data_IF_309514732488
#
_entry.id   IF_309514732488
#
_cell.length_a   1.000
_cell.length_b   1.000
_cell.length_c   1.000
_cell.angle_alpha   90.00
_cell.angle_beta   90.00
_cell.angle_gamma   90.00
#
_symmetry.space_group_name_H-M   'P 1'
#
loop_
_entity.id
_entity.type
_entity.pdbx_description
1 polymer ?
#
# COMPACT_ATOMS: atom_id res chain seq x y z
N UNK A 1 17.16 27.41 30.83
CA UNK A 1 17.62 27.79 29.87
C UNK A 1 15.58 28.57 29.68
N UNK A 2 15.27 29.43 29.16
CA UNK A 2 14.07 29.99 29.08
C UNK A 2 13.84 30.56 27.57
N UNK A 3 12.95 29.77 26.90
CA UNK A 3 12.73 29.86 25.56
C UNK A 3 12.53 31.03 24.72
N UNK A 4 13.11 31.09 23.70
CA UNK A 4 12.77 32.24 23.00
C UNK A 4 11.38 33.79 23.13
N UNK A 5 10.58 32.63 22.78
CA UNK A 5 8.91 32.53 22.74
C UNK A 5 8.74 33.16 24.63
N UNK A 6 9.33 32.74 25.34
CA UNK A 6 8.71 32.91 26.75
C UNK A 6 8.04 34.34 27.25
N UNK A 7 8.55 35.09 26.56
CA UNK A 7 7.90 36.98 26.77
C UNK A 7 7.08 37.05 25.96
N UNK A 8 6.26 36.30 24.96
CA UNK A 8 5.24 36.37 23.76
C UNK A 8 4.13 36.52 24.71
N UNK A 9 3.62 37.94 24.58
CA UNK A 9 2.06 38.14 25.26
C UNK A 9 1.66 36.94 24.69
N UNK A 10 0.81 36.32 25.36
CA UNK A 10 -0.67 35.40 24.43
C UNK A 10 -0.34 34.49 23.51
N UNK A 11 1.12 34.01 23.77
CA UNK A 11 1.52 33.30 23.12
C UNK A 11 2.44 31.65 24.14
N UNK A 12 2.17 30.32 23.96
CA UNK A 12 2.17 29.56 24.78
C UNK A 12 3.16 28.50 23.68
N UNK A 13 4.39 28.41 23.04
CA UNK A 13 5.10 27.73 22.46
C UNK A 13 4.43 26.58 22.45
N UNK A 14 4.45 25.99 23.95
CA UNK A 14 4.24 24.68 24.03
C UNK A 14 2.85 23.95 23.57
N UNK A 15 2.10 24.67 23.35
CA UNK A 15 0.30 24.77 23.20
C UNK A 15 0.89 25.40 21.67
N UNK A 16 1.57 25.48 21.36
CA UNK A 16 1.38 25.91 19.55
C UNK A 16 2.34 24.72 18.71
N UNK A 17 2.57 23.60 19.12
CA UNK A 17 3.64 22.82 18.53
C UNK A 17 2.67 21.66 17.79
N UNK A 18 2.12 21.86 16.53
CA UNK A 18 1.48 20.49 15.99
C UNK A 18 2.43 19.85 15.98
N UNK A 19 1.53 18.41 15.78
CA UNK A 19 2.22 17.26 15.41
C UNK A 19 2.67 17.02 14.06
N UNK A 20 3.55 16.13 13.54
CA UNK A 20 4.48 16.17 12.17
C UNK A 20 4.79 14.71 12.52
N UNK A 21 4.05 14.11 11.47
CA UNK A 21 4.49 13.04 11.15
C UNK A 21 5.89 13.20 10.34
N UNK A 22 6.20 13.66 9.65
CA UNK A 22 7.33 13.91 8.77
C UNK A 22 8.92 13.98 10.02
N UNK A 23 9.10 15.04 10.44
CA UNK A 23 10.11 15.11 11.27
C UNK A 23 9.97 14.62 12.38
N UNK A 24 8.66 14.23 13.54
CA UNK A 24 8.84 13.90 14.31
C UNK A 24 8.63 12.03 14.11
N UNK A 25 7.92 11.85 13.66
CA UNK A 25 7.71 10.31 13.22
C UNK A 25 8.51 9.58 12.55
N UNK A 26 8.68 9.91 11.22
CA UNK A 26 8.98 9.10 10.20
C UNK A 26 10.62 9.29 9.85
N UNK A 27 11.68 11.21 9.89
CA UNK A 27 12.75 10.96 10.02
C UNK A 27 12.90 10.87 11.90
N UNK A 28 13.12 11.16 12.36
CA UNK A 28 12.93 11.06 13.99
C UNK A 28 12.89 9.62 14.76
N UNK A 29 11.64 9.41 14.96
CA UNK A 29 11.50 8.00 15.36
C UNK A 29 12.02 7.06 14.67
N UNK A 30 11.30 7.06 13.27
CA UNK A 30 11.91 5.47 12.76
C UNK A 30 12.77 5.49 12.14
N UNK A 31 13.60 6.50 11.30
CA UNK A 31 14.76 6.46 10.73
C UNK A 31 16.02 6.53 11.67
N UNK A 32 16.11 7.61 12.52
CA UNK A 32 17.04 8.05 12.91
C UNK A 32 17.31 7.41 14.55
N UNK A 33 16.29 7.04 14.83
CA UNK A 33 16.32 6.55 16.05
C UNK A 33 16.09 4.80 15.79
N UNK A 34 15.09 3.72 15.35
CA UNK A 34 15.14 2.84 15.33
C UNK A 34 15.99 1.98 13.99
N UNK A 35 15.38 2.33 13.37
CA UNK A 35 16.63 1.83 11.93
C UNK A 35 18.74 2.20 12.42
N UNK A 36 18.55 3.04 12.94
CA UNK A 36 19.79 3.33 13.35
C UNK A 36 20.22 1.87 15.02
N UNK A 37 19.24 2.04 15.65
CA UNK A 37 19.37 1.45 16.82
C UNK A 37 19.86 -0.46 16.32
N UNK A 38 18.54 -0.88 15.14
CA UNK A 38 19.04 -1.93 15.51
C UNK A 38 20.09 -2.24 14.30
N UNK A 39 20.73 -1.26 13.62
CA UNK A 39 22.18 -1.42 13.31
C UNK A 39 23.26 -1.56 14.06
N UNK A 40 22.91 -0.59 15.27
CA UNK A 40 24.01 -0.59 16.39
C UNK A 40 23.95 -2.02 17.23
N UNK A 41 22.55 -2.34 17.27
CA UNK A 41 22.67 -3.94 17.79
C UNK A 41 23.66 -4.94 16.99
N UNK A 42 22.92 -5.16 15.58
CA UNK A 42 23.96 -6.39 14.94
C UNK A 42 24.99 -5.66 14.74
N UNK A 43 25.60 -4.79 15.10
CA UNK A 43 27.61 -4.40 15.15
C UNK A 43 27.58 -4.86 16.21
N UNK A 44 26.99 -4.66 17.42
CA UNK A 44 27.27 -4.43 18.67
C UNK A 44 27.61 -6.32 19.36
N UNK A 45 26.55 -7.19 18.61
CA UNK A 45 26.22 -8.55 18.99
C UNK A 45 26.73 -9.42 17.84
N UNK A 46 27.14 -8.81 17.19
CA UNK A 46 27.61 -10.01 16.28
C UNK A 46 29.07 -9.59 15.82
N UNK A 47 29.75 -11.01 15.41
CA UNK A 47 31.61 -10.42 15.31
C UNK A 47 31.19 -9.66 13.56
N UNK A 48 32.21 -8.50 13.32
CA UNK A 48 31.86 -7.77 12.29
C UNK A 48 31.81 -8.38 10.80
N UNK A 49 32.47 -9.59 10.34
CA UNK A 49 32.04 -10.72 9.59
C UNK A 49 30.52 -11.04 9.50
N UNK A 50 30.28 -11.22 10.73
CA UNK A 50 28.59 -11.42 10.37
C UNK A 50 27.56 -10.82 10.40
N UNK A 51 28.10 -9.57 11.13
CA UNK A 51 27.44 -7.97 11.47
C UNK A 51 26.89 -8.11 10.09
N UNK A 52 28.00 -7.78 8.72
CA UNK A 52 28.18 -7.48 7.75
C UNK A 52 27.66 -8.41 6.81
N UNK A 53 27.24 -9.22 7.05
CA UNK A 53 26.37 -10.35 6.30
C UNK A 53 25.13 -10.59 6.41
N UNK A 54 24.65 -10.27 8.06
CA UNK A 54 23.09 -9.78 8.28
C UNK A 54 22.92 -9.05 7.53
N UNK A 55 23.50 -7.86 7.45
CA UNK A 55 23.09 -6.50 6.96
C UNK A 55 23.14 -6.07 5.39
N UNK A 56 23.77 -7.52 4.70
CA UNK A 56 23.73 -7.46 3.46
C UNK A 56 22.78 -8.38 2.96
N UNK A 57 22.22 -9.23 4.01
CA UNK A 57 21.20 -10.59 3.71
C UNK A 57 19.61 -9.04 4.08
N UNK A 58 19.59 -8.17 4.51
CA UNK A 58 18.38 -7.53 5.29
C UNK A 58 17.89 -6.22 3.93
N UNK A 59 19.75 -5.73 3.23
CA UNK A 59 19.63 -5.00 1.96
C UNK A 59 19.31 -6.29 0.51
N UNK A 60 19.70 -7.75 0.64
CA UNK A 60 18.93 -8.32 -0.60
C UNK A 60 17.52 -8.53 -0.40
N UNK A 61 16.95 -8.77 0.59
CA UNK A 61 15.55 -9.36 0.90
C UNK A 61 14.98 -7.55 0.85
N UNK A 62 15.39 -6.39 0.94
CA UNK A 62 14.97 -5.39 0.63
C UNK A 62 15.00 -5.07 -0.90
N UNK A 63 15.82 -5.40 -1.49
CA UNK A 63 16.70 -5.06 -3.07
C UNK A 63 15.38 -5.97 -3.78
N UNK A 64 14.94 -7.81 -3.35
CA UNK A 64 14.34 -8.45 -3.70
C UNK A 64 12.24 -8.33 -3.70
N UNK A 65 12.28 -7.02 -2.66
CA UNK A 65 10.32 -6.93 -2.65
C UNK A 65 10.44 -7.05 -3.96
N UNK A 66 8.92 -7.49 -4.10
CA UNK A 66 8.17 -7.25 -5.87
C UNK A 66 7.76 -5.44 -6.23
N UNK A 67 7.64 -5.54 -6.78
CA UNK A 67 7.56 -4.01 -7.54
C UNK A 67 5.96 -3.59 -7.37
N UNK A 68 5.81 -2.48 -6.25
CA UNK A 68 4.33 -2.42 -5.68
C UNK A 68 4.20 -0.63 -6.37
N UNK A 69 2.88 -0.17 -6.59
CA UNK A 69 2.74 1.16 -6.87
C UNK A 69 2.49 1.65 -6.10
N UNK A 70 3.56 2.81 -6.31
CA UNK A 70 3.88 4.60 -5.43
C UNK A 70 4.86 3.36 -4.34
N UNK A 71 5.07 1.89 -4.38
CA UNK A 71 6.87 1.79 -3.84
C UNK A 71 7.77 1.80 -3.92
N UNK A 72 8.54 2.69 -3.71
CA UNK A 72 10.16 2.99 -4.19
C UNK A 72 11.07 2.07 -4.51
N UNK A 73 11.75 1.69 -5.18
CA UNK A 73 12.72 0.59 -5.01
C UNK A 73 14.17 0.72 -4.40
N UNK A 74 14.51 -0.21 -3.61
CA UNK A 74 15.78 -0.11 -3.29
C UNK A 74 16.72 -1.19 -3.81
N UNK A 75 17.43 -0.64 -4.88
CA UNK A 75 18.35 -2.33 -5.83
C UNK A 75 19.35 -2.26 -4.42
N UNK A 76 19.99 -1.04 -4.26
CA UNK A 76 21.10 -1.37 -3.65
C UNK A 76 21.15 -1.67 -1.82
N UNK A 77 19.24 -1.93 -1.58
CA UNK A 77 19.03 -1.83 -0.07
C UNK A 77 19.32 -0.91 0.48
N UNK A 78 19.71 -0.40 1.51
CA UNK A 78 19.70 0.91 2.50
C UNK A 78 21.01 1.50 2.28
N UNK A 79 21.97 1.11 1.13
CA UNK A 79 23.00 2.11 1.04
C UNK A 79 22.85 3.48 0.28
N UNK A 80 21.86 3.93 0.43
CA UNK A 80 21.95 5.59 0.24
C UNK A 80 22.64 6.26 1.13
N UNK A 81 23.65 7.41 0.01
CA UNK A 81 24.66 8.54 0.11
C UNK A 81 23.44 9.58 1.04
N UNK A 82 22.35 9.61 0.73
CA UNK A 82 21.69 10.97 1.50
C UNK A 82 20.11 10.53 0.83
N UNK A 83 19.04 10.33 2.60
CA UNK A 83 18.08 9.38 2.39
C UNK A 83 16.79 10.91 2.44
N UNK A 84 15.78 10.61 2.00
CA UNK A 84 14.71 11.53 1.87
C UNK A 84 13.72 11.46 2.65
N UNK A 85 12.68 11.42 2.73
CA UNK A 85 11.53 11.73 3.41
C UNK A 85 10.81 10.32 2.79
N UNK A 86 10.60 10.40 1.51
CA UNK A 86 10.07 9.44 0.84
C UNK A 86 11.01 7.96 0.92
N UNK A 87 12.49 7.87 0.58
CA UNK A 87 12.71 6.68 1.31
C UNK A 87 13.06 6.84 2.79
N UNK A 88 12.76 7.29 3.41
CA UNK A 88 12.24 6.97 4.89
C UNK A 88 11.17 5.76 5.07
N UNK A 89 9.91 6.84 4.35
CA UNK A 89 8.83 5.96 3.96
C UNK A 89 8.54 4.64 2.90
N UNK A 90 9.08 4.81 2.24
CA UNK A 90 9.30 3.40 1.43
C UNK A 90 10.16 2.31 2.26
N UNK A 91 11.29 2.48 2.83
CA UNK A 91 11.53 1.60 3.99
C UNK A 91 10.91 1.70 4.73
N UNK A 92 10.14 2.07 5.45
CA UNK A 92 8.90 1.41 6.45
C UNK A 92 8.28 0.71 5.81
N UNK A 93 8.04 0.47 4.78
CA UNK A 93 6.91 -0.74 4.06
C UNK A 93 7.97 -2.11 4.13
N UNK A 94 9.21 -1.86 4.07
CA UNK A 94 9.83 -3.25 3.59
C UNK A 94 10.77 -3.65 4.72
N UNK A 95 10.64 -2.67 5.87
CA UNK A 95 11.69 -2.99 7.23
C UNK A 95 11.70 -4.02 7.93
N UNK A 96 10.23 -4.35 8.43
CA UNK A 96 9.93 -5.27 9.41
C UNK A 96 9.50 -6.32 8.84
N UNK A 97 9.38 -6.84 7.68
CA UNK A 97 9.74 -8.42 7.06
C UNK A 97 11.10 -8.48 7.10
N UNK A 98 11.93 -6.84 6.80
CA UNK A 98 13.38 -7.12 6.78
C UNK A 98 14.25 -8.13 7.59
N UNK A 99 13.63 -6.96 8.71
CA UNK A 99 14.15 -7.21 10.48
C UNK A 99 14.38 -8.45 10.74
N UNK A 100 12.55 -9.16 10.99
CA UNK A 100 11.95 -9.79 11.61
C UNK A 100 12.91 -11.42 12.17
N UNK A 101 13.77 -11.88 10.84
CA UNK A 101 14.38 -13.51 11.20
C UNK A 101 15.84 -13.21 11.91
N UNK A 102 16.02 -11.75 12.08
CA UNK A 102 17.83 -11.43 12.51
C UNK A 102 17.90 -10.17 13.53
N UNK A 103 16.42 -10.36 14.24
CA UNK A 103 16.81 -9.49 15.76
C UNK A 103 15.75 -9.99 16.51
N UNK A 104 16.10 -9.81 18.05
CA UNK A 104 15.05 -9.97 19.23
C UNK A 104 13.58 -10.36 18.59
N UNK A 105 12.65 -11.29 19.00
CA UNK A 105 11.38 -10.62 18.95
C UNK A 105 11.24 -9.57 19.61
N UNK A 106 11.53 -9.30 20.50
CA UNK A 106 11.24 -7.84 21.53
C UNK A 106 11.23 -6.84 20.16
N UNK A 107 12.31 -6.36 19.84
CA UNK A 107 12.59 -5.54 18.79
C UNK A 107 11.78 -5.41 18.04
N UNK A 108 11.25 -6.71 17.41
CA UNK A 108 10.12 -6.77 15.97
C UNK A 108 9.12 -6.14 16.84
N UNK A 109 8.77 -6.19 17.72
CA UNK A 109 7.24 -6.16 18.51
C UNK A 109 7.69 -4.42 18.62
N UNK A 110 8.42 -3.82 19.12
CA UNK A 110 8.72 -2.31 19.20
C UNK A 110 8.62 -1.97 17.79
N UNK A 111 9.19 -2.64 16.80
CA UNK A 111 8.75 -1.68 15.32
C UNK A 111 7.54 -2.09 14.88
N UNK A 112 7.19 -3.36 14.98
CA UNK A 112 5.49 -3.39 14.72
C UNK A 112 4.70 -2.42 15.10
N UNK A 113 4.59 -2.02 16.80
CA UNK A 113 4.13 -1.21 17.42
C UNK A 113 3.84 0.07 17.53
N UNK A 114 5.21 0.69 16.76
CA UNK A 114 5.73 2.01 15.91
C UNK A 114 5.08 2.08 14.67
N UNK A 115 4.96 1.30 13.77
CA UNK A 115 4.76 0.90 12.34
C UNK A 115 2.80 1.27 12.54
N UNK A 116 2.14 0.71 13.64
CA UNK A 116 0.41 0.43 14.05
C UNK A 116 0.13 1.76 13.99
N UNK A 117 0.89 2.12 15.46
CA UNK A 117 0.50 4.14 15.54
C UNK A 117 1.13 4.92 14.32
N UNK A 118 2.04 4.79 13.96
CA UNK A 118 2.35 5.65 12.38
C UNK A 118 1.01 5.49 11.25
N UNK A 119 0.71 4.07 11.02
CA UNK A 119 -0.72 4.04 10.14
C UNK A 119 -1.76 4.72 11.02
N UNK A 120 -2.34 4.36 12.21
CA UNK A 120 -3.47 4.90 12.71
C UNK A 120 -3.45 6.36 12.95
N UNK A 121 -1.89 7.66 13.09
CA UNK A 121 -2.03 8.74 13.48
C UNK A 121 -1.84 9.44 11.75
N UNK A 122 -1.86 8.88 10.59
CA UNK A 122 -2.56 9.03 9.82
C UNK A 122 -3.60 8.67 9.19
N UNK A 123 -4.91 8.24 9.59
CA UNK A 123 -5.92 8.39 9.28
C UNK A 123 -6.39 10.05 9.32
N UNK A 124 -7.34 10.33 8.05
CA UNK A 124 -7.76 11.28 7.88
C UNK A 124 -8.69 11.68 8.69
N UNK A 125 -9.29 10.75 8.97
CA UNK A 125 -10.83 11.11 10.13
C UNK A 125 -10.14 10.22 11.27
N UNK A 126 -10.11 10.75 12.68
CA UNK A 126 -9.65 10.19 14.24
C UNK A 126 -10.49 10.76 15.25
N UNK A 127 -11.57 8.89 15.19
CA UNK A 127 -12.57 9.49 16.18
C UNK A 127 -12.11 8.65 17.78
N UNK A 128 -12.73 8.66 18.37
CA UNK A 128 -12.54 8.39 20.09
C UNK A 128 -11.93 7.01 20.15
N UNK A 129 -12.31 6.17 19.10
CA UNK A 129 -12.19 4.63 19.19
C UNK A 129 -10.29 4.74 18.31
N UNK A 130 -10.38 5.04 17.44
CA UNK A 130 -9.05 5.56 16.95
C UNK A 130 -8.09 6.44 18.01
N UNK A 131 -8.27 6.93 18.89
CA UNK A 131 -7.60 7.68 19.55
C UNK A 131 -7.21 6.40 20.85
N UNK A 132 -8.26 5.97 21.43
CA UNK A 132 -7.78 4.76 22.11
C UNK A 132 -6.81 4.16 21.55
N UNK A 133 -7.39 3.36 19.90
CA UNK A 133 -6.07 2.51 19.48
C UNK A 133 -4.77 3.32 19.43
N UNK A 134 -4.53 4.63 18.98
CA UNK A 134 -3.26 5.24 18.80
C UNK A 134 -2.30 5.11 20.71
N UNK A 135 -3.19 5.47 21.37
CA UNK A 135 -2.72 5.08 22.80
C UNK A 135 -2.18 3.66 23.34
N UNK A 136 -3.33 3.16 23.01
CA UNK A 136 -2.47 1.41 23.27
C UNK A 136 -1.35 1.27 22.41
N UNK A 137 -1.17 1.68 21.20
CA UNK A 137 -0.09 1.43 19.89
C UNK A 137 1.35 1.94 21.06
N UNK A 138 0.93 3.01 21.16
CA UNK A 138 2.39 4.11 21.53
C UNK A 138 2.45 3.25 23.25
N UNK A 139 1.79 3.00 23.91
CA UNK A 139 2.14 2.32 25.26
C UNK A 139 2.59 0.95 24.63
N UNK A 140 2.24 0.19 23.89
CA UNK A 140 2.87 -1.28 23.56
C UNK A 140 4.48 -0.69 23.28
N UNK A 141 4.63 0.22 22.06
CA UNK A 141 5.63 0.24 21.31
C UNK A 141 6.80 1.12 22.56
N UNK A 142 6.48 1.80 23.74
CA UNK A 142 7.41 1.77 25.00
C UNK A 142 7.59 1.02 26.25
N UNK A 143 6.62 -0.30 25.66
CA UNK A 143 6.72 -1.07 26.78
C UNK A 143 8.00 -2.21 26.24
N UNK A 144 7.81 -2.36 25.15
CA UNK A 144 8.63 -2.90 23.99
C UNK A 144 10.18 -2.45 23.93
N UNK A 145 9.94 -1.07 23.51
CA UNK A 145 10.99 -0.46 23.23
C UNK A 145 12.02 -0.64 24.05
N UNK A 146 11.87 -0.74 25.47
CA UNK A 146 12.67 -0.98 26.53
C UNK A 146 14.37 -2.47 26.22
N UNK A 147 13.86 -3.19 25.40
CA UNK A 147 14.92 -4.09 24.55
C UNK A 147 16.29 -3.31 24.37
N UNK A 148 16.21 -1.90 23.65
CA UNK A 148 17.23 -1.30 23.27
C UNK A 148 18.12 -0.76 24.54
N UNK A 149 17.25 -0.55 25.63
CA UNK A 149 18.18 -0.60 26.57
C UNK A 149 18.86 -1.92 27.49
N UNK A 150 18.07 -2.57 27.31
CA UNK A 150 18.27 -4.01 28.18
C UNK A 150 19.26 -4.81 27.09
N UNK A 151 19.91 -4.26 26.09
CA UNK A 151 21.19 -5.13 25.24
C UNK A 151 22.17 -3.71 24.95
N UNK A 152 21.63 -2.56 26.01
CA UNK A 152 22.70 -1.62 25.97
C UNK A 152 23.11 -0.92 24.57
N UNK A 153 21.83 -0.71 23.88
CA UNK A 153 22.41 0.25 22.21
C UNK A 153 21.63 1.61 22.83
N UNK A 154 21.00 1.95 24.00
CA UNK A 154 20.36 3.07 24.10
C UNK A 154 20.46 3.19 25.77
N UNK A 155 20.85 4.78 26.03
CA UNK A 155 21.02 4.83 27.39
C UNK A 155 19.71 5.10 28.38
N UNK A 156 18.74 6.05 27.48
CA UNK A 156 17.88 6.64 27.67
C UNK A 156 16.76 7.13 26.81
N UNK A 157 15.20 6.91 26.69
CA UNK A 157 14.40 7.35 25.95
C UNK A 157 13.90 8.96 26.00
N UNK A 158 15.33 9.81 26.86
CA UNK A 158 14.45 11.06 26.65
C UNK A 158 14.71 12.08 25.81
N UNK A 159 14.84 11.70 24.33
CA UNK A 159 15.24 12.06 23.51
C UNK A 159 13.63 12.55 22.34
N UNK A 160 13.80 13.78 22.25
CA UNK A 160 12.72 14.90 21.62
C UNK A 160 11.58 14.45 21.04
N UNK A 161 11.80 13.30 20.38
CA UNK A 161 11.15 12.63 19.26
C UNK A 161 10.33 11.78 19.81
N UNK A 162 10.98 10.84 20.26
CA UNK A 162 10.78 9.68 21.37
C UNK A 162 9.45 10.19 22.26
N UNK A 163 10.01 11.14 23.11
CA UNK A 163 8.75 11.98 24.11
C UNK A 163 7.51 12.55 23.05
N UNK A 164 7.56 13.05 21.68
CA UNK A 164 6.43 13.82 21.31
C UNK A 164 5.39 12.39 21.45
N UNK A 165 5.32 11.38 21.20
CA UNK A 165 4.79 10.28 21.09
C UNK A 165 3.72 10.39 21.88
N UNK A 166 3.86 10.69 23.31
CA UNK A 166 3.33 10.45 24.09
C UNK A 166 1.96 11.98 23.79
N UNK A 167 2.42 12.88 22.97
CA UNK A 167 1.23 14.15 23.00
C UNK A 167 0.09 13.77 22.00
N UNK A 168 0.88 12.78 21.03
CA UNK A 168 -0.31 12.67 20.10
C UNK A 168 -1.43 12.75 19.71
N UNK A 169 -2.31 11.74 21.04
CA UNK A 169 -3.70 12.07 21.03
C UNK A 169 -3.90 13.41 21.48
N UNK A 170 -3.68 13.98 22.37
CA UNK A 170 -3.69 15.58 22.62
C UNK A 170 -3.47 16.40 21.87
N UNK A 171 -2.44 16.40 21.04
CA UNK A 171 -2.11 17.48 19.76
C UNK A 171 -3.35 17.20 18.87
N UNK A 172 -3.93 15.46 18.55
CA UNK A 172 -5.18 15.43 17.41
C UNK A 172 -6.27 15.79 18.17
N UNK A 173 -6.36 16.15 19.04
CA UNK A 173 -8.12 16.71 19.64
C UNK A 173 -7.90 18.10 19.74
N UNK A 174 -6.36 19.07 19.88
CA UNK A 174 -6.23 20.21 19.58
C UNK A 174 -6.00 20.61 18.30
N UNK A 175 -5.26 19.93 16.91
CA UNK A 175 -5.11 20.78 16.18
C UNK A 175 -5.69 19.77 14.71
N UNK A 176 -6.71 18.61 14.85
CA UNK A 176 -7.27 17.59 14.28
C UNK A 176 -5.82 16.51 13.46
N UNK A 177 -6.57 15.96 12.41
CA UNK A 177 -6.11 14.75 12.03
C UNK A 177 -4.59 15.85 11.26
N UNK A 178 -3.83 14.74 11.74
CA UNK A 178 -2.45 15.27 11.33
C UNK A 178 -2.13 15.35 10.05
N UNK A 179 -2.28 14.44 8.97
CA UNK A 179 -2.11 14.52 7.80
C UNK A 179 -2.74 15.89 7.09
N UNK A 180 -3.61 16.99 7.61
CA UNK A 180 -3.92 18.43 6.98
C UNK A 180 -2.32 19.30 8.01
N UNK A 181 -2.21 18.89 8.49
CA UNK A 181 -0.82 20.20 9.61
C UNK A 181 0.22 19.44 9.41
N UNK A 182 1.00 18.00 8.60
CA UNK A 182 1.72 17.89 8.84
C UNK A 182 3.06 18.90 7.49
N UNK A 183 4.79 18.56 7.89
CA UNK A 183 5.28 19.62 7.32
C UNK A 183 5.24 18.35 5.98
N UNK A 184 5.30 17.34 5.50
CA UNK A 184 4.96 17.17 4.52
C UNK A 184 3.97 17.92 3.21
N UNK A 185 2.97 18.45 3.65
CA UNK A 185 2.71 19.66 2.49
C UNK A 185 3.61 20.73 2.37
N UNK A 186 3.88 21.24 3.18
CA UNK A 186 5.39 22.35 2.76
C UNK A 186 6.11 21.78 1.71
N UNK A 187 6.81 20.65 2.24
CA UNK A 187 7.68 20.10 1.81
C UNK A 187 7.49 19.45 0.15
N UNK A 188 6.94 19.13 -0.07
CA UNK A 188 6.06 18.74 -1.34
C UNK A 188 6.24 19.73 -2.33
N UNK A 189 5.92 21.26 -1.79
CA UNK A 189 5.72 22.15 -2.20
C UNK A 189 6.72 22.84 -2.88
N UNK A 190 8.03 22.97 -2.17
CA UNK A 190 9.37 23.42 -1.69
C UNK A 190 9.79 22.86 -3.36
N UNK A 191 9.41 21.47 -3.48
CA UNK A 191 9.71 20.88 -4.87
C UNK A 191 9.23 20.78 -5.96
N UNK A 192 7.75 21.20 -6.06
CA UNK A 192 7.21 21.42 -7.29
C UNK A 192 7.25 23.39 -7.08
N UNK A 193 7.17 24.15 -6.50
CA UNK A 193 7.25 25.62 -6.03
C UNK A 193 8.54 26.51 -5.60
N UNK A 194 9.93 26.50 -6.57
CA UNK A 194 10.43 27.39 -4.97
C UNK A 194 9.44 28.65 -5.26
N UNK A 195 10.22 29.32 -4.09
CA UNK A 195 9.64 30.18 -3.55
C UNK A 195 9.45 31.54 -4.57
N UNK A 196 10.08 31.76 -5.65
CA UNK A 196 9.60 32.40 -6.84
C UNK A 196 8.23 31.92 -7.66
N UNK A 197 8.04 30.81 -7.35
CA UNK A 197 6.97 30.27 -8.23
C UNK A 197 5.50 30.44 -7.37
N UNK A 198 6.00 30.73 -6.04
CA UNK A 198 4.80 30.87 -5.01
C UNK A 198 4.33 32.30 -5.20
N UNK A 199 5.24 33.28 -4.85
CA UNK A 199 5.15 34.74 -5.25
C UNK A 199 4.25 34.72 -6.05
N UNK A 200 4.80 34.42 -7.46
CA UNK A 200 3.78 34.14 -9.01
C UNK A 200 2.61 34.19 -8.67
N UNK A 201 2.19 32.89 -8.48
CA UNK A 201 1.49 31.91 -7.94
C UNK A 201 -0.04 33.02 -6.64
N UNK A 202 0.75 33.50 -6.07
CA UNK A 202 0.10 34.70 -5.30
C UNK A 202 -0.19 35.60 -6.29
N UNK A 203 0.35 36.52 -6.91
CA UNK A 203 0.38 37.48 -7.46
C UNK A 203 -1.02 37.13 -8.47
N UNK A 204 -0.66 35.78 -9.13
CA UNK A 204 -1.84 35.31 -9.96
C UNK A 204 -3.59 35.48 -9.47
N UNK A 205 -3.29 35.18 -8.36
CA UNK A 205 -4.53 35.16 -7.73
C UNK A 205 -4.69 36.49 -7.03
N UNK A 206 -3.85 37.59 -6.38
CA UNK A 206 -4.41 39.18 -6.33
C UNK A 206 -4.82 39.80 -7.59
N UNK A 207 -3.98 39.22 -9.10
CA UNK A 207 -4.49 39.77 -10.44
C UNK A 207 -6.13 39.45 -10.99
N UNK A 208 -6.13 38.06 -10.14
CA UNK A 208 -7.36 37.13 -10.63
C UNK A 208 -8.95 37.84 -9.50
N UNK A 209 -8.20 38.22 -8.46
CA UNK A 209 -9.02 38.58 -7.78
C UNK A 209 -9.80 40.69 -8.06
N UNK A 210 -8.60 40.97 -8.45
CA UNK A 210 -8.66 42.14 -9.30
C UNK A 210 -9.33 42.62 -10.22
N UNK A 211 -9.44 41.33 -10.90
CA UNK A 211 -10.30 41.33 -12.70
C UNK A 211 -11.93 40.37 -12.33
N UNK A 212 -11.85 39.73 -11.09
CA UNK A 212 -12.83 39.50 -10.70
C UNK A 212 -13.75 40.79 -10.29
N UNK A 213 -13.55 41.80 -9.83
CA UNK A 213 -13.64 42.84 -8.97
C UNK A 213 -14.13 43.66 -10.45
N UNK A 214 -13.58 43.84 -11.61
CA UNK A 214 -13.66 44.85 -12.69
C UNK A 214 -14.87 44.38 -13.16
N UNK A 215 -14.87 42.60 -13.70
CA UNK A 215 -15.78 41.97 -13.86
C UNK A 215 -17.54 42.41 -13.11
N UNK A 216 -17.46 41.92 -12.07
CA UNK A 216 -18.45 42.63 -11.32
C UNK A 216 -18.94 44.12 -11.30
N UNK A 217 -17.99 44.90 -11.52
CA UNK A 217 -17.88 46.41 -12.00
C UNK A 217 -18.84 46.21 -13.47
N UNK A 218 -18.20 45.77 -14.02
CA UNK A 218 -18.89 46.22 -15.60
C UNK A 218 -20.19 44.46 -15.91
N UNK A 219 -20.78 44.29 -14.91
CA UNK A 219 -22.21 43.70 -14.59
C UNK A 219 -21.77 42.29 -15.38
N UNK A 220 -20.63 41.65 -16.03
CA UNK A 220 -20.31 40.79 -16.87
C UNK A 220 -20.43 39.68 -15.44
N UNK A 221 -19.74 39.76 -14.12
CA UNK A 221 -20.16 38.46 -13.51
C UNK A 221 -20.75 39.22 -12.22
N UNK A 222 -22.03 38.40 -11.77
CA UNK A 222 -22.37 38.36 -10.95
C UNK A 222 -22.52 37.29 -9.92
N UNK A 223 -22.15 37.63 -9.01
CA UNK A 223 -21.66 36.62 -7.41
C UNK A 223 -23.15 36.32 -7.13
N UNK A 224 -22.70 35.24 -6.62
CA UNK A 224 -23.95 34.25 -5.86
C UNK A 224 -23.82 34.86 -4.79
N UNK A 225 -25.29 35.07 -3.65
CA UNK A 225 -24.88 35.53 -2.31
C UNK A 225 -24.88 34.46 -1.57
N UNK A 226 -23.54 34.51 -0.48
CA UNK A 226 -22.82 33.50 0.26
C UNK A 226 -24.29 33.74 1.18
N UNK A 227 -25.01 32.95 0.81
CA UNK A 227 -26.63 32.37 1.81
C UNK A 227 -26.65 30.55 1.38
N UNK A 228 -26.21 29.86 2.96
CA UNK A 228 -26.19 28.48 2.82
C UNK A 228 -27.60 28.18 2.04
N UNK A 229 -26.40 26.72 1.14
CA UNK A 229 -26.98 25.69 0.88
C UNK A 229 -26.12 24.54 -0.07
N UNK A 230 -25.16 24.60 0.70
CA UNK A 230 -23.94 23.62 0.13
C UNK A 230 -24.64 22.47 0.75
N UNK A 231 -25.69 21.72 0.25
CA UNK A 231 -26.26 20.35 0.30
C UNK A 231 -25.13 19.44 -0.21
N UNK A 232 -25.20 18.48 0.36
CA UNK A 232 -24.61 17.95 0.57
C UNK A 232 -24.68 17.05 -0.79
N UNK A 233 -23.83 16.53 -1.68
CA UNK A 233 -24.12 15.56 -2.99
C UNK A 233 -23.81 14.37 -2.04
N UNK A 234 -24.77 13.45 -2.08
CA UNK A 234 -24.85 12.06 -1.45
C UNK A 234 -23.27 11.58 -1.49
N UNK A 235 -22.18 11.43 -0.88
CA UNK A 235 -20.96 10.51 -1.19
C UNK A 235 -21.36 9.47 -1.96
N UNK A 236 -20.32 9.48 -3.25
CA UNK A 236 -20.09 8.04 -3.84
C UNK A 236 -19.05 7.65 -3.33
N UNK A 237 -19.33 6.54 -1.85
CA UNK A 237 -18.46 5.64 -1.53
C UNK A 237 -18.81 4.42 -2.39
N UNK A 238 -17.53 4.06 -3.26
CA UNK A 238 -17.82 2.66 -3.82
C UNK A 238 -16.88 2.33 -3.11
N UNK A 239 -16.86 1.15 -2.49
CA UNK A 239 -15.59 0.50 -1.52
C UNK A 239 -14.59 0.04 -2.78
N UNK A 240 -14.92 0.02 -3.93
CA UNK A 240 -13.56 0.02 -5.25
C UNK A 240 -14.15 -0.13 -6.31
N UNK A 241 -13.88 0.83 -7.57
CA UNK A 241 -14.12 -0.30 -9.16
C UNK A 241 -12.83 0.22 -9.63
N UNK A 242 -12.89 -0.92 -10.46
CA UNK A 242 -11.91 -1.28 -11.13
C UNK A 242 -11.76 -1.57 -12.78
N UNK A 243 -11.69 -0.76 -13.66
CA UNK A 243 -11.75 -0.66 -15.00
C UNK A 243 -10.43 -0.91 -15.77
N UNK A 244 -10.51 -1.70 -16.70
CA UNK A 244 -9.62 -2.45 -17.66
C UNK A 244 -8.92 -1.16 -18.58
N UNK A 245 -7.37 -1.16 -18.79
CA UNK A 245 -7.23 -0.09 -19.69
C UNK A 245 -7.92 -0.13 -21.06
N UNK A 246 -8.08 1.59 -21.55
CA UNK A 246 -9.00 1.76 -22.27
C UNK A 246 -8.50 1.33 -23.65
N UNK A 247 -7.65 1.13 -24.25
CA UNK A 247 -7.08 0.24 -25.54
C UNK A 247 -6.45 -1.00 -24.87
N UNK A 248 -6.96 -2.19 -25.65
CA UNK A 248 -6.64 -3.70 -25.60
C UNK A 248 -5.28 -3.66 -26.33
N UNK A 249 -4.23 -4.04 -25.75
CA UNK A 249 -2.96 -4.76 -26.20
C UNK A 249 -3.22 -5.24 -27.86
N UNK A 250 -2.37 -4.91 -28.29
CA UNK A 250 -1.91 -5.55 -29.62
C UNK A 250 -1.12 -7.27 -29.85
N UNK A 251 -1.38 -7.40 -31.15
CA UNK A 251 -0.27 -8.49 -31.27
C UNK A 251 -0.76 -9.68 -30.81
N UNK A 252 -2.39 -9.72 -30.06
CA UNK A 252 -2.65 -10.90 -29.27
C UNK A 252 -3.57 -11.30 -30.22
N UNK A 253 -3.61 -13.02 -30.21
CA UNK A 253 -4.60 -13.72 -31.15
C UNK A 253 -6.18 -13.05 -30.69
N UNK A 254 -6.84 -12.92 -31.34
CA UNK A 254 -8.36 -12.84 -31.15
C UNK A 254 -9.16 -13.59 -30.67
N UNK A 255 -8.93 -14.95 -30.74
CA UNK A 255 -9.67 -16.43 -29.87
C UNK A 255 -9.04 -16.33 -29.07
N UNK A 256 -10.01 -17.38 -28.18
CA UNK A 256 -9.60 -18.20 -26.96
C UNK A 256 -8.45 -18.93 -26.84
N UNK A 257 -8.99 -20.29 -28.21
CA UNK A 257 -8.05 -21.54 -27.91
C UNK A 257 -6.26 -20.65 -28.61
N UNK A 258 -6.32 -19.55 -29.71
CA UNK A 258 -5.15 -19.34 -29.94
C UNK A 258 -4.54 -18.60 -29.32
N UNK A 259 -5.28 -17.83 -28.04
CA UNK A 259 -4.62 -16.88 -27.33
C UNK A 259 -3.87 -17.83 -25.94
N UNK A 260 -4.89 -19.10 -25.87
CA UNK A 260 -4.59 -20.28 -24.93
C UNK A 260 -3.03 -20.43 -25.00
N UNK A 261 -2.81 -20.92 -26.59
CA UNK A 261 -1.33 -21.67 -26.87
C UNK A 261 -0.32 -20.64 -26.74
N UNK A 262 -0.41 -18.86 -27.14
CA UNK A 262 0.06 -18.10 -27.44
C UNK A 262 0.92 -17.51 -25.59
N UNK A 263 0.02 -17.57 -25.13
CA UNK A 263 0.41 -17.32 -23.60
C UNK A 263 0.93 -18.68 -22.72
N UNK A 264 0.97 -19.91 -23.64
CA UNK A 264 1.23 -21.03 -23.14
C UNK A 264 0.05 -21.37 -21.15
N UNK A 265 -1.32 -21.07 -21.61
CA UNK A 265 -1.90 -21.38 -20.77
C UNK A 265 -3.15 -22.18 -21.33
N UNK A 266 -2.83 -23.60 -21.26
CA UNK A 266 -3.67 -24.29 -23.13
C UNK A 266 -5.36 -24.51 -21.88
N UNK A 267 -5.35 -24.39 -20.53
CA UNK A 267 -6.21 -24.62 -20.14
C UNK A 267 -7.73 -23.08 -19.79
N UNK A 268 -6.85 -21.93 -20.33
CA UNK A 268 -7.51 -21.03 -20.71
C UNK A 268 -9.10 -20.79 -20.52
N UNK A 269 -9.30 -22.14 -21.76
CA UNK A 269 -10.84 -22.43 -22.45
C UNK A 269 -11.99 -22.53 -20.95
N UNK A 270 -10.45 -23.92 -20.21
CA UNK A 270 -11.54 -24.46 -18.99
C UNK A 270 -11.78 -23.46 -17.96
N UNK A 271 -11.10 -22.67 -17.92
CA UNK A 271 -11.37 -21.35 -16.97
C UNK A 271 -12.41 -20.27 -17.49
N UNK A 272 -12.65 -20.03 -18.41
CA UNK A 272 -13.65 -18.78 -19.40
C UNK A 272 -15.27 -20.10 -18.81
N UNK A 273 -15.25 -21.13 -19.10
CA UNK A 273 -16.08 -22.28 -18.41
C UNK A 273 -16.77 -22.10 -17.17
N UNK A 274 -15.59 -22.64 -16.53
CA UNK A 274 -15.80 -22.80 -14.89
C UNK A 274 -16.01 -21.11 -14.08
N UNK A 275 -15.46 -19.65 -15.05
CA UNK A 275 -16.40 -18.47 -14.58
C UNK A 275 -17.63 -18.47 -15.15
N UNK A 276 -17.82 -18.53 -16.33
CA UNK A 276 -19.30 -18.51 -16.86
C UNK A 276 -20.08 -19.35 -16.61
N UNK A 277 -19.70 -20.48 -15.49
CA UNK A 277 -21.12 -20.99 -14.55
C UNK A 277 -21.01 -20.40 -13.60
N UNK A 278 -19.94 -19.79 -12.51
CA UNK A 278 -20.41 -19.08 -11.69
C UNK A 278 -21.21 -17.98 -11.77
N UNK A 279 -20.79 -16.89 -13.16
CA UNK A 279 -21.49 -15.89 -13.32
C UNK A 279 -23.25 -15.95 -13.78
N UNK A 280 -23.85 -17.45 -14.24
CA UNK A 280 -25.05 -18.03 -14.32
C UNK A 280 -25.77 -18.69 -12.93
N UNK A 281 -25.07 -19.02 -12.27
CA UNK A 281 -25.25 -19.64 -11.08
C UNK A 281 -25.04 -18.86 -9.60
N UNK A 282 -25.12 -17.31 -9.31
CA UNK A 282 -24.39 -17.07 -8.37
C UNK A 282 -25.00 -17.34 -7.18
N UNK A 283 -26.27 -17.86 -7.29
CA UNK A 283 -26.65 -18.11 -5.36
C UNK A 283 -26.31 -19.79 -5.64
N UNK A 284 -24.95 -20.40 -6.01
CA UNK A 284 -24.77 -21.96 -5.60
C UNK A 284 -23.25 -21.74 -4.81
N UNK A 285 -23.32 -22.44 -3.89
CA UNK A 285 -22.41 -22.72 -3.21
C UNK A 285 -21.22 -23.30 -3.58
N UNK A 286 -21.62 -23.63 -4.94
CA UNK A 286 -20.62 -25.13 -5.33
C UNK A 286 -19.21 -23.41 -6.55
N UNK A 287 -18.24 -23.62 -6.55
CA UNK A 287 -17.75 -23.34 -7.53
C UNK A 287 -17.63 -23.77 -8.88
N UNK A 288 -17.77 -23.00 -9.88
CA UNK A 288 -17.46 -23.64 -11.15
C UNK A 288 -16.22 -24.34 -11.65
N UNK A 289 -15.03 -24.30 -10.32
CA UNK A 289 -13.81 -24.76 -10.67
C UNK A 289 -14.16 -26.21 -10.20
N UNK A 290 -14.84 -26.08 -9.02
CA UNK A 290 -15.23 -27.79 -8.46
C UNK A 290 -15.95 -28.68 -9.30
N UNK A 291 -17.11 -27.83 -10.29
CA UNK A 291 -18.13 -28.69 -10.93
C UNK A 291 -17.13 -29.33 -12.09
N UNK A 292 -17.85 -30.61 -12.55
CA UNK A 292 -17.13 -30.95 -13.97
C UNK A 292 -17.29 -30.27 -14.76
N UNK A 293 -16.53 -30.60 -15.97
CA UNK A 293 -16.65 -29.45 -17.07
C UNK A 293 -17.77 -29.48 -18.09
N UNK A 294 -18.48 -30.77 -18.01
CA UNK A 294 -19.19 -30.99 -19.12
C UNK A 294 -20.60 -30.63 -18.28
N UNK A 295 -20.42 -29.92 -16.57
CA UNK A 295 -21.74 -29.38 -16.96
C UNK A 295 -21.52 -27.83 -16.62
N UNK A 296 -20.44 -27.55 -16.90
CA UNK A 296 -20.18 -25.96 -17.58
C UNK A 296 -20.97 -25.61 -18.80
N UNK A 297 -21.04 -24.33 -18.91
CA UNK A 297 -21.49 -23.59 -20.18
C UNK A 297 -20.72 -24.00 -21.33
N UNK A 298 -20.49 -24.38 -22.58
CA UNK A 298 -19.75 -24.84 -23.52
C UNK A 298 -19.58 -23.02 -23.97
N UNK A 299 -18.23 -22.72 -24.08
CA UNK A 299 -18.05 -22.01 -24.99
C UNK A 299 -17.64 -21.76 -26.84
N UNK A 300 -18.22 -20.71 -27.03
CA UNK A 300 -18.29 -20.92 -28.62
C UNK A 300 -16.66 -20.62 -29.36
N UNK A 301 -16.32 -21.92 -30.50
CA UNK A 301 -14.91 -22.29 -30.69
C UNK A 301 -14.20 -20.58 -31.04
N UNK A 302 -15.60 -19.39 -31.65
CA UNK A 302 -15.23 -18.23 -32.05
C UNK A 302 -15.08 -17.05 -31.17
N UNK A 303 -15.13 -17.24 -29.95
CA UNK A 303 -15.72 -16.65 -28.71
C UNK A 303 -14.17 -15.77 -28.80
N UNK A 304 -14.50 -14.36 -29.31
CA UNK A 304 -13.80 -13.38 -29.06
C UNK A 304 -13.27 -12.16 -28.03
N UNK A 305 -11.72 -12.65 -27.82
CA UNK A 305 -11.33 -11.83 -26.81
C UNK A 305 -10.36 -10.88 -27.36
N UNK A 306 -10.27 -9.85 -26.40
CA UNK A 306 -9.27 -8.85 -26.11
C UNK A 306 -8.47 -8.64 -25.19
N UNK A 307 -7.01 -8.76 -25.24
CA UNK A 307 -6.10 -8.58 -24.09
C UNK A 307 -6.01 -7.46 -23.49
N UNK A 308 -4.93 -7.05 -21.92
CA UNK A 308 -5.06 -5.78 -21.70
C UNK A 308 -3.65 -5.87 -20.56
N UNK A 309 -2.67 -5.08 -20.05
CA UNK A 309 -1.66 -5.07 -19.47
C UNK A 309 -2.13 -4.35 -18.32
N UNK A 310 -2.88 -3.40 -17.60
CA UNK A 310 -3.33 -3.47 -16.87
C UNK A 310 -4.70 -2.58 -16.33
N UNK A 311 -5.46 -2.28 -15.45
CA UNK A 311 -6.33 -1.93 -15.02
C UNK A 311 -6.55 -1.45 -14.06
N UNK A 312 -6.98 -0.24 -14.28
CA UNK A 312 -7.15 1.03 -12.61
C UNK A 312 -7.77 0.42 -11.65
N UNK A 313 -7.42 0.88 -10.25
CA UNK A 313 -8.44 0.59 -9.35
C UNK A 313 -8.38 1.79 -8.78
N UNK A 314 -9.87 2.07 -8.12
CA UNK A 314 -10.63 3.44 -7.60
C UNK A 314 -11.09 3.16 -6.48
N UNK A 315 -10.69 3.55 -5.32
CA UNK A 315 -10.66 2.62 -3.95
C UNK A 315 -10.89 4.03 -3.03
N UNK A 316 -11.64 3.56 -1.99
CA UNK A 316 -11.22 5.10 -1.18
C UNK A 316 -10.36 4.58 0.34
N UNK A 317 -9.39 5.23 0.45
CA UNK A 317 -8.03 5.05 1.32
C UNK A 317 -8.10 6.35 2.66
N UNK A 318 -8.40 5.88 3.73
CA UNK A 318 -9.07 6.72 4.90
C UNK A 318 -7.48 7.28 5.17
N UNK A 319 -6.33 6.79 5.25
CA UNK A 319 -4.90 7.03 5.47
C UNK A 319 -4.69 8.13 4.25
N UNK A 320 -4.88 8.38 3.15
CA UNK A 320 -4.39 9.12 2.30
C UNK A 320 -5.50 9.65 1.58
N UNK A 321 -6.10 10.94 1.82
CA UNK A 321 -6.92 12.25 1.30
C UNK A 321 -6.18 12.66 -0.28
N UNK A 322 -5.51 11.71 -0.92
CA UNK A 322 -4.75 12.72 -2.25
C UNK A 322 -5.73 11.76 -2.95
N UNK A 323 -6.77 13.12 -3.15
CA UNK A 323 -8.15 12.82 -4.08
C UNK A 323 -9.37 13.24 -4.04
N UNK A 324 -9.98 13.71 -5.17
CA UNK A 324 -11.42 14.68 -4.77
C UNK A 324 -12.35 13.16 -3.85
N UNK A 325 -12.71 13.95 -2.54
CA UNK A 325 -13.30 12.90 -1.30
C UNK A 325 -12.98 11.92 -1.24
N UNK A 326 -11.20 11.69 -0.68
CA UNK A 326 -10.71 10.76 -0.17
C UNK A 326 -10.50 9.05 -0.91
N UNK A 327 -10.89 9.53 -2.39
CA UNK A 327 -10.46 8.59 -3.33
C UNK A 327 -9.41 8.25 -4.13
N UNK A 328 -8.29 7.23 -3.94
CA UNK A 328 -7.56 6.88 -4.47
C UNK A 328 -7.49 6.26 -5.87
N UNK A 329 -6.54 6.45 -6.67
CA UNK A 329 -6.40 5.99 -8.25
C UNK A 329 -4.64 4.77 -8.19
N UNK A 330 -4.79 3.54 -8.54
CA UNK A 330 -3.71 3.12 -8.84
C UNK A 330 -4.16 1.85 -10.17
N UNK A 331 -2.90 1.42 -10.20
CA UNK A 331 -2.45 0.93 -11.83
C UNK A 331 -2.25 -0.82 -11.39
N UNK A 332 -3.35 -1.58 -11.79
CA UNK A 332 -2.55 -2.79 -11.34
C UNK A 332 -2.12 -3.16 -12.83
N UNK A 333 -1.09 -4.21 -12.76
CA UNK A 333 -0.08 -4.62 -13.96
C UNK A 333 -0.32 -5.93 -14.01
N UNK A 334 -0.75 -6.28 -15.59
CA UNK A 334 -0.17 -7.71 -15.87
C UNK A 334 0.58 -7.53 -17.20
N UNK A 335 1.66 -7.00 -17.50
CA UNK A 335 2.41 -7.26 -18.46
C UNK A 335 3.77 -7.89 -18.55
N UNK A 336 3.82 -8.77 -19.60
CA UNK A 336 4.75 -9.49 -19.79
C UNK A 336 6.31 -9.13 -20.13
N UNK A 337 5.87 -7.85 -20.31
CA UNK A 337 7.01 -6.80 -20.55
C UNK A 337 7.29 -5.75 -19.84
N UNK A 338 7.96 -5.46 -19.10
CA UNK A 338 7.99 -3.57 -18.32
C UNK A 338 8.89 -3.06 -18.25
N UNK A 339 8.92 -1.80 -18.44
CA UNK A 339 10.08 -1.24 -18.63
C UNK A 339 11.31 -1.65 -19.71
N UNK A 340 10.85 -2.36 -20.81
CA UNK A 340 11.74 -3.52 -21.49
C UNK A 340 13.10 -4.29 -20.78
N UNK A 341 12.48 -4.68 -19.66
CA UNK A 341 12.76 -5.70 -18.88
C UNK A 341 11.99 -6.24 -18.70
N UNK A 342 11.82 -7.43 -17.25
CA UNK A 342 10.83 -8.71 -17.50
C UNK A 342 9.53 -8.51 -16.99
N UNK A 343 8.28 -9.42 -17.63
CA UNK A 343 7.54 -9.16 -17.05
C UNK A 343 6.82 -8.45 -15.17
N UNK A 344 5.79 -7.98 -15.23
CA UNK A 344 5.39 -7.05 -14.08
C UNK A 344 4.08 -7.61 -13.88
N UNK A 345 3.67 -8.33 -12.77
CA UNK A 345 2.53 -9.12 -11.76
C UNK A 345 1.92 -8.32 -11.04
N UNK A 346 1.23 -7.49 -10.85
CA UNK A 346 0.91 -7.28 -9.58
C UNK A 346 -0.03 -8.02 -8.80
N UNK A 347 0.26 -8.40 -7.09
CA UNK A 347 -0.70 -8.86 -6.37
C UNK A 347 -1.94 -8.23 -6.02
N UNK A 348 -2.95 -8.47 -5.84
CA UNK A 348 -4.51 -8.17 -5.57
C UNK A 348 -5.07 -8.40 -4.46
N UNK A 349 -6.00 -7.48 -3.94
CA UNK A 349 -6.62 -8.34 -2.75
C UNK A 349 -8.18 -8.47 -3.53
N UNK A 350 -8.64 -9.68 -3.19
CA UNK A 350 -10.49 -9.44 -4.01
C UNK A 350 -11.13 -9.95 -2.90
N UNK A 351 -12.19 -9.46 -3.24
CA UNK A 351 -13.49 -9.11 -2.33
C UNK A 351 -14.06 -10.66 -1.88
N UNK A 352 -13.87 -11.09 -0.38
CA UNK A 352 -14.38 -12.51 -0.25
C UNK A 352 -15.75 -12.79 0.40
N UNK A 353 -15.83 -11.96 1.50
CA UNK A 353 -17.03 -11.58 2.12
C UNK A 353 -16.74 -10.30 2.64
N UNK A 354 -18.13 -9.36 1.93
CA UNK A 354 -18.43 -7.90 2.44
C UNK A 354 -18.99 -7.86 3.84
N UNK A 355 -19.18 -8.22 4.51
CA UNK A 355 -19.88 -8.46 6.05
C UNK A 355 -18.44 -8.88 7.10
N UNK A 356 -17.05 -9.55 6.55
CA UNK A 356 -15.95 -9.58 7.94
C UNK A 356 -15.04 -8.19 7.43
N UNK A 357 -14.60 -7.24 8.35
CA UNK A 357 -13.69 -6.18 8.23
C UNK A 357 -12.69 -6.85 8.30
N UNK A 358 -11.29 -6.12 7.17
CA UNK A 358 -10.25 -6.29 7.48
C UNK A 358 -9.78 -7.46 6.35
N UNK A 359 -8.61 -7.89 6.64
CA UNK A 359 -8.22 -8.95 6.02
C UNK A 359 -8.64 -10.47 5.68
N UNK A 360 -9.31 -10.70 6.70
CA UNK A 360 -10.24 -11.92 7.12
C UNK A 360 -11.36 -11.80 5.99
N UNK A 361 -11.64 -10.66 5.30
CA UNK A 361 -12.85 -10.66 4.43
C UNK A 361 -12.09 -10.65 3.03
N UNK A 362 -10.85 -10.54 2.76
CA UNK A 362 -9.97 -10.62 1.91
C UNK A 362 -9.64 -11.75 1.25
N UNK A 363 -9.43 -11.93 -0.17
CA UNK A 363 -8.46 -13.48 -0.79
C UNK A 363 -7.34 -12.50 -1.59
N UNK A 364 -6.38 -13.45 -1.53
CA UNK A 364 -5.23 -12.98 -1.97
C UNK A 364 -4.62 -13.36 -3.87
N UNK A 365 -4.54 -12.78 -4.63
CA UNK A 365 -4.07 -13.28 -6.03
C UNK A 365 -3.29 -12.37 -6.68
N UNK A 366 -2.32 -13.05 -7.67
CA UNK A 366 -1.30 -12.47 -8.35
C UNK A 366 -1.87 -12.19 -9.73
N UNK A 367 -2.45 -11.19 -10.82
CA UNK A 367 -2.85 -10.96 -11.69
C UNK A 367 -1.60 -11.15 -12.89
N UNK A 368 -2.06 -12.27 -14.03
CA UNK A 368 -1.41 -12.98 -14.70
C UNK A 368 -1.74 -12.28 -16.01
N UNK A 369 -3.12 -11.87 -16.51
CA UNK A 369 -3.64 -11.63 -17.62
C UNK A 369 -4.73 -10.90 -16.89
N UNK A 370 -5.30 -9.45 -17.70
CA UNK A 370 -6.58 -9.05 -18.14
C UNK A 370 -7.16 -9.15 -19.62
N UNK A 371 -8.06 -9.62 -19.25
CA UNK A 371 -8.90 -9.95 -20.25
C UNK A 371 -10.48 -10.07 -20.85
N UNK A 372 -11.00 -9.80 -21.70
CA UNK A 372 -12.25 -9.31 -21.87
C UNK A 372 -13.03 -10.12 -23.22
N UNK A 373 -14.02 -10.68 -22.72
CA UNK A 373 -15.28 -11.04 -23.89
C UNK A 373 -16.83 -10.89 -23.84
N UNK A 374 -17.24 -10.90 -24.90
CA UNK A 374 -18.89 -10.68 -25.23
C UNK A 374 -19.48 -11.96 -25.48
N UNK A 375 -20.40 -12.81 -24.89
CA UNK A 375 -21.20 -13.69 -24.74
C UNK A 375 -22.31 -13.35 -26.21
N UNK A 376 -22.54 -14.73 -26.39
CA UNK A 376 -23.92 -14.54 -27.41
C UNK A 376 -25.00 -13.65 -27.43
N UNK A 377 -25.32 -13.26 -25.92
CA UNK A 377 -26.32 -12.59 -25.33
C UNK A 377 -25.98 -11.25 -25.22
N UNK A 378 -24.65 -10.88 -25.58
CA UNK A 378 -24.28 -9.62 -25.60
C UNK A 378 -23.38 -8.80 -24.65
N UNK A 379 -23.11 -9.72 -23.35
CA UNK A 379 -23.03 -9.09 -22.07
C UNK A 379 -21.15 -9.47 -22.37
N UNK A 380 -20.55 -8.18 -21.90
CA UNK A 380 -19.20 -7.89 -21.74
C UNK A 380 -18.59 -8.42 -20.14
N UNK A 381 -18.06 -9.43 -20.81
CA UNK A 381 -17.21 -9.52 -19.17
C UNK A 381 -15.46 -9.09 -19.21
N UNK A 382 -15.06 -8.17 -18.38
CA UNK A 382 -13.84 -7.97 -18.16
C UNK A 382 -13.61 -8.64 -16.85
N UNK A 383 -12.45 -9.38 -17.28
CA UNK A 383 -11.64 -10.57 -16.65
C UNK A 383 -10.12 -10.49 -15.92
N UNK A 384 -10.11 -11.11 -15.08
CA UNK A 384 -8.45 -11.14 -14.31
C UNK A 384 -8.21 -12.53 -14.40
N UNK A 385 -7.42 -13.42 -15.36
CA UNK A 385 -6.32 -14.49 -14.89
C UNK A 385 -5.67 -14.46 -13.46
N UNK A 386 -5.75 -14.94 -12.87
CA UNK A 386 -4.99 -14.77 -11.48
C UNK A 386 -4.52 -16.28 -10.46
N UNK A 387 -3.55 -16.24 -10.07
CA UNK A 387 -2.93 -17.13 -9.56
C UNK A 387 -3.17 -16.78 -7.76
N UNK A 388 -4.13 -17.96 -7.50
CA UNK A 388 -3.84 -17.66 -5.87
C UNK A 388 -3.07 -17.80 -4.58
N UNK A 389 -3.74 -17.25 -3.38
CA UNK A 389 -2.27 -17.14 -2.18
C UNK A 389 -3.85 -17.23 -0.87
N UNK A 390 -3.35 -18.87 -0.20
CA UNK A 390 -3.82 -18.83 0.48
C UNK A 390 -3.81 -18.12 1.72
N UNK A 391 -4.46 -17.84 2.66
CA UNK A 391 -4.18 -17.57 4.05
C UNK A 391 -3.21 -18.82 5.15
N UNK A 392 -2.05 -18.66 5.06
CA UNK A 392 -1.38 -19.66 6.13
C UNK A 392 -2.03 -20.23 7.34
N UNK A 393 -2.77 -18.95 8.55
CA UNK A 393 -3.15 -19.16 9.47
C UNK A 393 -4.10 -18.16 9.32
N UNK A 394 -5.00 -18.37 10.70
CA UNK A 394 -6.39 -17.99 11.22
C UNK A 394 -6.05 -16.28 11.64
N UNK A 395 -4.85 -15.85 12.03
CA UNK A 395 -4.32 -14.55 13.00
C UNK A 395 -3.09 -14.34 12.36
N UNK A 396 -3.20 -12.76 12.02
CA UNK A 396 -1.77 -12.17 11.88
C UNK A 396 -0.45 -12.81 12.85
N UNK A 397 0.46 -13.14 12.17
CA UNK A 397 2.15 -13.25 13.06
C UNK A 397 2.10 -12.44 14.15
N UNK A 398 2.30 -13.55 15.00
CA UNK A 398 2.69 -12.32 16.73
C UNK A 398 3.61 -11.95 16.85
N UNK A 399 4.52 -11.91 16.19
CA UNK A 399 5.48 -11.06 15.84
C UNK A 399 5.41 -10.02 15.47
N UNK A 400 5.40 -9.93 13.68
CA UNK A 400 5.23 -9.01 12.93
C UNK A 400 4.12 -7.78 12.98
N UNK A 401 3.19 -8.89 13.31
CA UNK A 401 0.99 -8.42 13.21
C UNK A 401 0.80 -8.61 11.87
N UNK A 402 1.80 -8.68 10.59
CA UNK A 402 1.31 -9.31 9.82
C UNK A 402 1.08 -10.83 9.50
N UNK A 403 -0.31 -10.48 7.89
CA UNK A 403 -0.89 -11.63 7.66
C UNK A 403 0.35 -12.32 6.92
N UNK A 404 -0.18 -13.90 7.00
CA UNK A 404 0.87 -14.78 6.23
C UNK A 404 0.03 -15.39 4.80
N UNK A 405 0.26 -15.10 3.58
CA UNK A 405 -0.39 -15.99 2.41
C UNK A 405 0.84 -17.09 1.89
N UNK A 406 0.37 -18.12 1.29
CA UNK A 406 0.75 -18.64 0.56
C UNK A 406 0.22 -19.25 -0.56
N UNK A 407 1.58 -19.83 -1.49
CA UNK A 407 0.55 -19.94 -3.24
C UNK A 407 0.03 -21.20 -3.08
N UNK A 408 -1.23 -21.02 -3.38
CA UNK A 408 -1.98 -22.00 -4.04
C UNK A 408 -1.75 -22.87 -5.10
N UNK A 409 -1.72 -24.09 -4.56
CA UNK A 409 -0.71 -25.04 -5.50
C UNK A 409 -1.62 -26.45 -5.95
N UNK A 410 -1.89 -27.20 -7.24
CA UNK A 410 -2.25 -28.06 -7.21
C UNK A 410 -1.91 -29.93 -6.45
N UNK A 411 -2.11 -30.71 -6.61
CA UNK A 411 -1.52 -31.94 -6.05
C UNK A 411 0.04 -32.15 -6.78
N UNK A 412 0.27 -31.59 -8.45
CA UNK A 412 1.21 -31.55 -8.61
C UNK A 412 2.44 -30.35 -8.37
N UNK A 413 1.55 -29.69 -7.77
CA UNK A 413 3.27 -28.33 -7.22
C UNK A 413 3.07 -26.93 -8.14
N UNK A 414 1.91 -27.43 -9.18
CA UNK A 414 1.23 -25.98 -9.73
C UNK A 414 0.56 -25.34 -9.59
N UNK A 415 0.89 -23.62 -9.34
CA UNK A 415 0.04 -23.14 -9.25
C UNK A 415 -1.08 -22.83 -9.41
N UNK A 416 -2.28 -22.56 -8.46
CA UNK A 416 -3.59 -22.87 -9.30
C UNK A 416 -4.31 -21.61 -9.33
N UNK A 417 -5.02 -21.60 -10.56
CA UNK A 417 -5.66 -20.40 -11.17
C UNK A 417 -6.92 -20.72 -12.10
N UNK A 418 -7.84 -19.18 -11.73
CA UNK A 418 -9.06 -19.35 -11.97
C UNK A 418 -8.78 -17.86 -13.09
N UNK A 419 -9.96 -17.29 -13.23
CA UNK A 419 -11.07 -16.39 -14.18
C UNK A 419 -12.04 -15.68 -12.46
N UNK A 420 -11.38 -14.21 -12.40
CA UNK A 420 -12.34 -13.56 -11.89
C UNK A 420 -13.04 -12.38 -12.65
N UNK A 421 -14.51 -12.18 -12.06
CA UNK A 421 -14.43 -10.39 -12.68
C UNK A 421 -13.82 -9.43 -11.89
N UNK A 422 -13.49 -8.56 -12.95
CA UNK A 422 -12.22 -7.05 -12.52
C UNK A 422 -13.03 -6.94 -11.12
N UNK A 423 -14.46 -6.83 -10.82
CA UNK A 423 -15.42 -6.14 -10.37
C UNK A 423 -14.90 -6.46 -8.59
N UNK A 424 -14.74 -7.72 -8.64
CA UNK A 424 -14.46 -8.40 -7.75
C UNK A 424 -12.88 -8.09 -6.91
N UNK A 425 -12.16 -7.23 -7.92
CA UNK A 425 -10.84 -7.03 -7.61
C UNK A 425 -11.02 -5.60 -6.70
N UNK A 426 -10.60 -5.14 -5.09
CA UNK A 426 -10.43 -4.08 -4.95
C UNK A 426 -9.27 -3.58 -4.99
N UNK A 427 -7.99 -3.11 -4.96
CA UNK A 427 -6.51 -2.62 -5.22
C UNK A 427 -5.51 -3.70 -5.17
N UNK A 428 -4.32 -3.18 -5.25
CA UNK A 428 -3.38 -3.96 -5.55
C UNK A 428 -2.73 -4.60 -3.99
N UNK A 429 -2.48 -5.31 -3.60
CA UNK A 429 -1.66 -6.26 -2.92
C UNK A 429 -0.42 -5.98 -2.94
N UNK A 430 0.29 -6.02 -1.58
CA UNK A 430 2.08 -5.90 -1.68
C UNK A 430 2.04 -7.24 -0.59
N UNK A 431 3.13 -7.86 -1.63
CA UNK A 431 3.78 -9.06 -0.72
C UNK A 431 4.70 -9.26 -0.92
N UNK A 432 5.23 -9.58 0.70
CA UNK A 432 6.76 -9.21 0.84
C UNK A 432 7.08 -10.79 1.18
N UNK A 433 8.19 -11.29 0.54
CA UNK A 433 8.74 -12.84 0.50
C UNK A 433 9.27 -12.99 2.04
N UNK A 434 9.03 -14.21 2.50
CA UNK A 434 9.67 -14.50 3.98
C UNK A 434 11.00 -15.39 4.08
N UNK A 435 11.82 -14.99 4.15
CA UNK A 435 13.16 -16.00 4.10
C UNK A 435 13.38 -17.16 5.30
N UNK A 436 13.01 -16.54 6.42
CA UNK A 436 13.16 -17.40 7.48
C UNK A 436 14.65 -16.49 7.94
N UNK A 437 15.23 -17.55 8.40
CA UNK A 437 17.01 -17.64 8.49
C UNK A 437 17.75 -18.34 7.20
N UNK A 438 17.06 -18.49 6.03
CA UNK A 438 17.95 -18.78 5.05
C UNK A 438 18.97 -17.84 3.81
N UNK A 439 20.25 -17.90 4.12
CA UNK A 439 20.23 -16.96 3.29
C UNK A 439 19.96 -17.02 2.06
N UNK A 440 19.50 -15.30 1.38
CA UNK A 440 18.90 -15.55 -0.18
C UNK A 440 20.24 -16.34 -1.22
N UNK A 441 19.83 -16.79 -2.13
CA UNK A 441 20.20 -16.60 -3.60
C UNK A 441 20.78 -15.40 -4.42
N UNK A 442 21.85 -14.82 -4.32
CA UNK A 442 22.46 -14.07 -4.82
C UNK A 442 22.05 -13.91 -6.51
N UNK A 443 21.62 -14.51 -7.02
CA UNK A 443 20.61 -14.47 -8.21
C UNK A 443 19.11 -14.18 -8.40
N UNK A 444 18.53 -14.63 -7.54
CA UNK A 444 17.12 -13.73 -6.52
C UNK A 444 17.13 -12.31 -7.04
N UNK A 445 15.97 -12.24 -7.98
CA UNK A 445 15.35 -10.45 -8.39
C UNK A 445 14.31 -10.34 -8.16
N UNK A 446 13.41 -9.03 -7.86
CA UNK A 446 12.42 -8.90 -7.25
C UNK A 446 11.80 -9.15 -8.52
N UNK A 447 11.59 -9.59 -9.44
CA UNK A 447 10.78 -10.22 -10.73
C UNK A 447 10.86 -11.14 -10.04
N UNK A 448 11.17 -12.60 -10.16
CA UNK A 448 11.34 -13.48 -9.38
C UNK A 448 11.14 -14.28 -8.01
N UNK A 449 10.69 -12.96 -7.07
CA UNK A 449 10.04 -13.02 -5.47
C UNK A 449 9.02 -13.65 -5.35
N UNK A 450 7.81 -13.39 -6.31
CA UNK A 450 6.58 -13.88 -5.91
C UNK A 450 6.06 -15.42 -6.42
N UNK A 451 7.70 -16.16 -7.14
CA UNK A 451 7.60 -16.96 -7.55
C UNK A 451 8.46 -18.36 -6.49
N UNK A 452 9.48 -17.74 -5.67
CA UNK A 452 10.59 -18.22 -4.98
C UNK A 452 10.65 -18.51 -3.17
N UNK A 453 9.72 -18.28 -3.16
CA UNK A 453 9.21 -17.86 -1.56
C UNK A 453 7.85 -19.00 -1.38
N UNK A 454 8.33 -19.94 -0.12
CA UNK A 454 7.21 -20.68 0.27
C UNK A 454 5.90 -19.99 1.37
N UNK A 455 6.48 -18.78 1.52
CA UNK A 455 4.65 -18.17 2.84
C UNK A 455 5.63 -16.64 2.18
N UNK A 456 4.67 -15.30 2.31
CA UNK A 456 4.98 -13.80 2.19
C UNK A 456 4.05 -13.79 2.75
N UNK A 457 4.40 -12.28 3.81
CA UNK A 457 3.93 -11.30 4.85
C UNK A 457 3.22 -10.18 3.44
N UNK A 458 1.42 -10.37 3.82
CA UNK A 458 1.12 -9.43 3.18
C UNK A 458 1.17 -7.72 4.34
N UNK A 459 1.34 -7.19 3.11
CA UNK A 459 1.25 -5.92 4.03
C UNK A 459 0.05 -4.40 3.34
N UNK A 460 -0.98 -4.92 4.43
CA UNK A 460 -1.86 -4.00 4.13
C UNK A 460 -1.99 -2.51 4.21
N UNK A 461 -0.56 -2.13 4.97
CA UNK A 461 -1.18 -0.39 5.07
C UNK A 461 -0.53 0.00 3.23
N UNK A 462 -1.37 0.73 2.53
CA UNK A 462 -1.34 1.95 1.91
C UNK A 462 -1.16 2.99 2.23
N UNK A 463 0.23 3.15 2.41
CA UNK A 463 0.57 4.48 2.73
C UNK A 463 0.82 5.57 1.68
#
# INVERSE_FOLDING_TARGET
MQPFTSKFPCADIHELLAPDLLHQIIKGTFKDHLVTWVMDYMAAEHSKTRANQILADIDWLIATVPSFTGLRRFPEGRGFKQWTGDDSKALMKVFLPAIASHVPPKMVYAVSAFMEFCYLARHSQIDETTLASIDAAIGRFHKEREIFIEVGICEDFSLPQQHSLLHYSSLIRLFGAPNGICSSITESKHIQAPLGQMLLTNQHLDKLVAVCVDFESRGMLIRPSIGQDAVDAPGMTVLGDVKLARCPAQQYPKTLDLLAGYISKPKLPEYVQCFLYDQFNPDTEICGMDVPLEACPMVPPFLWVKVFHSAMATYHAPSDISGIGGMHHEWIRASPIWQNGHGRYDCVFIDNNPEVDGFTGLYVARVKLFLSFTTEDGTNYPCALVEWFSTHRDSPCEETGLWHVVPDCDARGRRTVSLVHIDTILHGAHLIGVAGHHILSKTLTYNHSLDVFHYYHVHEIAW
#
